data_IF_609204434895
#
_entry.id   IF_609204434895
#
_cell.length_a   1.000
_cell.length_b   1.000
_cell.length_c   1.000
_cell.angle_alpha   90.00
_cell.angle_beta   90.00
_cell.angle_gamma   90.00
#
_symmetry.space_group_name_H-M   'P 1'
#
loop_
_entity.id
_entity.type
_entity.pdbx_description
1 polymer ?
#
# COMPACT_ATOMS: atom_id res chain seq x y z
N UNK A 1 33.42 7.16 -8.76
CA UNK A 1 32.98 6.57 -7.14
C UNK A 1 32.95 4.97 -7.60
N UNK A 2 33.90 3.86 -6.91
CA UNK A 2 33.42 2.26 -7.53
C UNK A 2 33.96 1.63 -6.11
N UNK A 3 32.37 0.58 -5.82
CA UNK A 3 31.68 -0.27 -4.33
C UNK A 3 32.55 -1.76 -5.11
N UNK A 4 33.40 -1.89 -5.01
CA UNK A 4 34.24 -3.59 -5.19
C UNK A 4 33.43 -4.17 -4.93
N UNK A 5 33.50 -5.61 -5.42
CA UNK A 5 33.00 -7.02 -4.45
C UNK A 5 33.50 -7.26 -3.90
N UNK A 6 32.36 -8.05 -2.67
CA UNK A 6 32.54 -7.57 -1.55
C UNK A 6 32.56 -6.46 -0.59
N UNK A 7 33.17 -5.45 -0.92
CA UNK A 7 32.51 -4.46 -0.22
C UNK A 7 31.47 -3.55 -0.13
N UNK A 8 31.13 -2.89 1.34
CA UNK A 8 29.54 -2.81 1.66
C UNK A 8 29.64 -1.27 1.44
N UNK A 9 28.53 -0.43 1.26
CA UNK A 9 27.88 1.06 2.12
C UNK A 9 26.68 0.56 2.42
N UNK A 10 26.32 0.80 4.06
CA UNK A 10 25.30 0.98 4.87
C UNK A 10 25.24 2.78 5.01
N UNK A 11 23.94 2.51 5.02
CA UNK A 11 23.74 4.23 5.70
C UNK A 11 22.32 3.72 6.72
N UNK A 12 22.58 4.81 7.78
CA UNK A 12 21.38 4.38 9.08
C UNK A 12 21.18 5.92 8.86
N UNK A 13 21.89 6.98 8.59
CA UNK A 13 21.60 8.91 9.08
C UNK A 13 20.92 9.35 7.45
N UNK A 14 21.87 10.00 6.90
CA UNK A 14 21.75 10.83 5.44
C UNK A 14 23.20 10.65 4.72
N UNK A 15 23.19 10.20 3.87
CA UNK A 15 24.43 9.79 2.70
C UNK A 15 24.05 10.14 1.52
N UNK A 16 24.93 11.54 0.68
CA UNK A 16 24.51 11.32 -0.68
C UNK A 16 25.82 11.04 -1.31
N UNK A 17 26.11 9.78 -2.42
CA UNK A 17 27.31 9.58 -3.30
C UNK A 17 27.16 9.73 -4.81
N UNK A 18 27.79 10.35 -5.61
CA UNK A 18 28.14 10.65 -6.83
C UNK A 18 27.71 11.89 -7.30
N UNK A 19 27.57 12.33 -7.87
CA UNK A 19 27.01 13.95 -7.97
C UNK A 19 27.85 14.78 -8.41
N UNK A 20 29.23 14.45 -8.83
CA UNK A 20 30.07 15.33 -9.43
C UNK A 20 30.39 15.11 -10.80
N UNK A 21 29.64 13.92 -11.62
CA UNK A 21 29.46 13.63 -12.86
C UNK A 21 28.66 13.23 -13.52
N UNK A 22 27.91 12.81 -14.89
CA UNK A 22 27.35 11.82 -15.10
C UNK A 22 27.74 10.29 -15.12
N UNK A 23 27.35 9.50 -14.91
CA UNK A 23 28.15 7.97 -14.46
C UNK A 23 29.03 7.43 -13.21
N UNK A 24 28.64 8.76 -12.34
CA UNK A 24 29.22 8.44 -11.63
C UNK A 24 29.81 7.46 -10.39
N UNK A 25 29.08 5.74 -9.96
CA UNK A 25 28.67 5.45 -9.26
C UNK A 25 28.60 3.78 -9.68
N UNK A 26 30.11 3.17 -9.37
CA UNK A 26 29.80 1.56 -10.03
C UNK A 26 29.93 0.64 -8.90
N UNK A 27 29.04 -0.02 -8.82
CA UNK A 27 28.65 -0.81 -7.77
C UNK A 27 28.94 -2.12 -8.18
N UNK A 28 29.80 -3.06 -7.46
CA UNK A 28 29.67 -4.73 -7.59
C UNK A 28 29.30 -5.45 -6.02
N UNK A 29 29.40 -4.02 -5.23
CA UNK A 29 29.43 -4.76 -4.03
C UNK A 29 27.91 -4.59 -3.19
N UNK A 30 27.76 -4.22 -2.04
CA UNK A 30 26.71 -3.71 -1.70
C UNK A 30 26.36 -2.11 -1.03
N UNK A 31 25.19 -1.73 -1.45
CA UNK A 31 24.68 -0.21 -1.45
C UNK A 31 23.34 -0.59 -0.81
N UNK A 32 23.74 -0.06 0.63
CA UNK A 32 22.10 -0.36 1.43
C UNK A 32 22.24 1.08 2.51
N UNK A 33 20.60 1.53 2.13
CA UNK A 33 19.78 2.21 3.02
C UNK A 33 19.47 1.35 4.19
N UNK A 34 19.52 1.94 5.46
CA UNK A 34 18.59 1.35 6.48
C UNK A 34 18.00 2.10 7.70
N UNK A 35 17.25 1.12 8.64
CA UNK A 35 16.64 2.09 9.61
C UNK A 35 15.76 2.97 9.69
N UNK A 36 16.06 4.20 9.64
CA UNK A 36 15.35 5.84 9.03
C UNK A 36 16.10 6.51 8.07
N UNK A 37 17.44 5.88 7.85
CA UNK A 37 18.63 6.74 6.96
C UNK A 37 17.97 7.14 5.13
N UNK A 38 18.55 8.02 4.94
CA UNK A 38 18.36 8.00 3.62
C UNK A 38 19.32 8.02 2.65
N UNK A 39 19.53 7.14 1.80
CA UNK A 39 20.61 7.48 0.89
C UNK A 39 20.58 7.53 -0.30
N UNK A 40 21.17 8.69 -1.11
CA UNK A 40 21.26 8.98 -1.89
C UNK A 40 22.09 8.65 -3.25
N UNK A 41 21.56 8.06 -4.31
CA UNK A 41 22.61 7.94 -5.89
C UNK A 41 22.63 8.92 -6.42
N UNK A 42 23.22 10.13 -6.78
CA UNK A 42 23.21 11.19 -7.32
C UNK A 42 23.78 10.68 -8.96
N UNK A 43 22.98 10.76 -9.67
CA UNK A 43 23.98 10.64 -11.48
C UNK A 43 23.56 9.34 -11.66
N UNK A 44 23.64 8.81 -12.99
CA UNK A 44 23.55 7.77 -13.51
C UNK A 44 24.54 6.31 -12.61
N UNK A 45 24.49 4.84 -12.65
CA UNK A 45 25.14 4.04 -12.00
C UNK A 45 24.82 3.03 -12.28
N UNK A 46 25.89 2.36 -12.42
CA UNK A 46 26.25 0.95 -13.21
C UNK A 46 26.24 -0.24 -12.29
N UNK A 47 25.27 -0.90 -11.91
CA UNK A 47 25.15 -1.62 -10.94
C UNK A 47 25.31 -2.99 -11.25
N UNK A 48 26.14 -3.91 -11.54
CA UNK A 48 26.75 -5.11 -11.38
C UNK A 48 26.65 -5.73 -9.88
N UNK A 49 26.28 -5.17 -9.03
CA UNK A 49 26.37 -5.93 -7.36
C UNK A 49 24.64 -6.12 -6.76
N UNK A 50 24.81 -4.87 -5.56
CA UNK A 50 23.20 -4.83 -5.07
C UNK A 50 23.06 -3.78 -4.17
N UNK A 51 21.78 -3.17 -4.76
CA UNK A 51 21.24 -2.47 -4.07
C UNK A 51 19.97 -2.59 -3.20
N UNK A 52 19.50 -2.14 -2.04
CA UNK A 52 19.21 -2.99 -1.02
C UNK A 52 18.33 -1.72 -0.02
N UNK A 53 16.98 -1.61 -0.02
CA UNK A 53 16.57 -1.25 1.18
C UNK A 53 16.21 -2.12 2.14
N UNK A 54 16.49 -1.43 3.55
CA UNK A 54 16.04 -2.10 4.88
C UNK A 54 15.28 -1.57 5.99
N UNK A 55 14.72 -0.90 5.71
CA UNK A 55 13.86 0.02 6.70
C UNK A 55 14.08 1.40 6.16
N UNK A 56 15.07 1.71 5.71
CA UNK A 56 15.43 3.11 5.32
C UNK A 56 14.96 3.02 3.65
N UNK A 57 15.41 4.41 3.00
CA UNK A 57 15.50 4.80 1.87
C UNK A 57 16.39 5.58 1.33
N UNK A 58 16.75 4.57 -0.39
CA UNK A 58 17.43 4.47 -1.16
C UNK A 58 16.77 4.93 -2.86
N UNK A 59 17.72 6.47 -2.42
CA UNK A 59 16.88 6.95 -4.04
C UNK A 59 18.06 7.05 -4.94
N UNK A 60 17.52 7.22 -6.52
CA UNK A 60 18.32 6.93 -7.57
C UNK A 60 17.96 7.85 -8.49
N UNK A 61 18.48 8.92 -9.01
CA UNK A 61 18.12 10.08 -9.56
C UNK A 61 18.60 9.71 -10.66
N UNK A 62 19.40 8.90 -11.29
CA UNK A 62 19.78 8.56 -12.22
C UNK A 62 19.83 7.71 -13.03
N UNK A 63 19.85 7.13 -14.59
CA UNK A 63 19.67 5.61 -14.89
C UNK A 63 20.69 4.60 -14.21
N UNK A 64 20.22 3.95 -14.20
CA UNK A 64 20.92 1.90 -13.69
C UNK A 64 20.86 1.34 -14.68
N UNK A 65 22.44 1.05 -14.87
CA UNK A 65 22.51 -0.21 -15.66
C UNK A 65 23.33 -0.99 -15.40
N UNK A 66 24.23 -2.10 -16.31
CA UNK A 66 24.52 -3.32 -15.58
C UNK A 66 23.01 -4.50 -15.28
N UNK A 67 23.53 -5.54 -15.10
CA UNK A 67 23.36 -6.93 -14.44
C UNK A 67 22.97 -7.23 -13.15
N UNK A 68 23.16 -5.94 -11.67
CA UNK A 68 22.91 -6.07 -10.50
C UNK A 68 21.35 -6.41 -9.92
N UNK A 69 21.19 -7.04 -8.55
CA UNK A 69 20.00 -6.84 -7.93
C UNK A 69 19.65 -5.88 -7.03
N UNK A 70 18.83 -5.86 -7.17
CA UNK A 70 17.86 -4.90 -5.63
C UNK A 70 17.26 -5.47 -4.82
N UNK A 71 16.60 -4.92 -4.01
CA UNK A 71 16.66 -5.86 -2.63
C UNK A 71 15.64 -4.84 -2.06
N UNK A 72 14.48 -4.90 -1.00
CA UNK A 72 13.39 -4.82 -0.46
C UNK A 72 13.32 -5.41 0.41
N UNK A 73 13.27 -4.84 1.50
CA UNK A 73 13.42 -5.46 2.94
C UNK A 73 12.72 -4.70 4.28
N UNK A 74 11.45 -3.90 4.13
CA UNK A 74 10.98 -2.94 4.31
C UNK A 74 11.68 -1.44 3.87
N UNK A 75 11.49 -0.31 4.24
CA UNK A 75 11.53 1.30 3.23
C UNK A 75 11.82 1.05 1.93
N UNK A 76 12.32 1.75 1.33
CA UNK A 76 11.82 2.50 0.05
C UNK A 76 12.89 2.46 -0.81
N UNK A 77 12.96 1.95 -2.25
CA UNK A 77 13.58 2.17 -3.10
C UNK A 77 13.08 3.30 -4.03
N UNK A 78 13.60 4.40 -4.48
CA UNK A 78 13.07 5.21 -5.48
C UNK A 78 14.11 5.20 -6.85
N UNK A 79 13.68 4.76 -8.20
CA UNK A 79 14.80 5.04 -9.65
C UNK A 79 13.37 6.39 -10.09
N UNK A 80 13.94 7.62 -9.78
CA UNK A 80 13.39 8.68 -10.89
C UNK A 80 13.62 8.71 -12.00
N UNK A 81 14.99 7.87 -13.06
CA UNK A 81 14.87 7.27 -14.17
C UNK A 81 14.86 6.23 -14.45
N UNK A 82 14.91 5.46 -15.40
CA UNK A 82 14.81 4.54 -16.52
C UNK A 82 15.37 3.79 -15.84
N UNK A 83 14.78 2.61 -15.65
CA UNK A 83 15.52 1.58 -14.51
C UNK A 83 15.01 0.01 -15.07
N UNK A 84 15.66 -0.91 -14.90
CA UNK A 84 15.26 -2.37 -16.21
C UNK A 84 15.34 -3.68 -15.36
N UNK A 85 16.47 -3.34 -13.87
CA UNK A 85 16.54 -4.55 -13.11
C UNK A 85 15.71 -5.51 -12.01
N UNK A 86 16.27 -6.53 -12.02
CA UNK A 86 15.07 -7.55 -11.25
C UNK A 86 15.15 -6.71 -9.13
N UNK A 87 13.97 -6.68 -9.19
CA UNK A 87 13.41 -6.25 -7.97
C UNK A 87 13.20 -7.64 -6.85
N UNK A 88 13.62 -7.54 -5.85
CA UNK A 88 12.87 -8.47 -4.82
C UNK A 88 12.65 -8.03 -3.56
N UNK A 89 11.27 -8.16 -3.16
CA UNK A 89 10.70 -7.98 -1.81
C UNK A 89 10.86 -9.24 -1.18
N UNK A 90 11.56 -9.09 0.12
CA UNK A 90 12.38 -9.81 1.10
C UNK A 90 11.79 -9.57 2.13
N UNK A 91 11.10 -8.47 2.80
CA UNK A 91 10.97 -8.01 4.02
C UNK A 91 9.30 -8.70 3.81
N UNK A 92 7.78 -8.34 5.18
CA UNK A 92 6.71 -8.33 4.64
C UNK A 92 6.13 -7.17 4.15
N UNK A 93 7.07 -5.54 4.49
CA UNK A 93 7.02 -4.23 3.87
C UNK A 93 7.94 -3.77 2.91
N UNK A 94 7.51 -2.73 2.15
CA UNK A 94 8.55 -2.10 1.36
C UNK A 94 7.29 -1.15 0.12
N UNK A 95 8.19 -0.47 -0.31
CA UNK A 95 7.84 0.16 -1.48
C UNK A 95 8.93 0.23 -2.74
N UNK A 96 8.88 -0.13 -3.91
CA UNK A 96 9.70 0.22 -4.78
C UNK A 96 8.42 1.62 -5.70
N UNK A 97 9.71 2.74 -6.33
CA UNK A 97 8.99 3.48 -6.54
C UNK A 97 9.54 3.91 -8.19
N UNK A 98 9.00 4.35 -9.15
CA UNK A 98 9.38 4.15 -10.41
C UNK A 98 8.76 5.05 -11.21
N UNK A 99 9.22 6.42 -11.58
CA UNK A 99 9.40 7.45 -12.03
C UNK A 99 9.18 7.48 -13.83
N UNK A 100 9.64 6.22 -14.43
CA UNK A 100 9.57 5.41 -15.70
C UNK A 100 9.22 4.37 -15.19
N UNK A 101 8.07 3.87 -14.86
CA UNK A 101 7.55 2.38 -14.67
C UNK A 101 6.65 2.32 -16.35
N UNK A 102 6.71 2.90 -17.23
CA UNK A 102 6.68 2.42 -18.59
C UNK A 102 7.73 1.67 -19.55
N UNK A 103 8.64 2.19 -18.80
CA UNK A 103 9.91 2.26 -18.95
C UNK A 103 10.66 0.14 -18.61
N UNK A 104 10.47 -0.03 -17.83
CA UNK A 104 10.61 -1.11 -16.40
C UNK A 104 10.37 -2.67 -17.66
N UNK A 105 11.53 -2.87 -17.21
CA UNK A 105 11.43 -4.37 -17.99
C UNK A 105 11.88 -5.84 -17.20
N UNK A 106 11.99 -5.56 -15.41
CA UNK A 106 12.37 -6.22 -14.69
C UNK A 106 11.42 -6.98 -14.24
N UNK A 107 11.51 -8.49 -13.72
CA UNK A 107 10.29 -8.97 -12.87
C UNK A 107 11.14 -8.63 -11.50
N UNK A 108 9.63 -8.42 -11.12
CA UNK A 108 9.46 -8.12 -9.54
C UNK A 108 8.95 -9.96 -8.86
N UNK A 109 9.70 -9.76 -7.66
CA UNK A 109 10.04 -11.08 -7.18
C UNK A 109 9.02 -10.58 -5.96
N UNK A 110 8.54 -11.59 -5.36
CA UNK A 110 8.02 -11.35 -3.87
C UNK A 110 7.16 -10.32 -3.05
N UNK A 111 6.18 -9.91 -4.23
CA UNK A 111 5.88 -8.51 -3.79
C UNK A 111 4.60 -9.57 -3.05
N UNK A 112 3.93 -9.12 -2.07
CA UNK A 112 2.55 -9.41 -0.86
C UNK A 112 1.64 -9.93 -1.89
N UNK A 113 0.74 -10.66 -1.28
CA UNK A 113 -0.10 -11.05 -1.80
C UNK A 113 -1.40 -10.95 -0.64
N UNK A 114 -0.90 -10.06 0.36
CA UNK A 114 -1.95 -10.26 2.13
C UNK A 114 -1.90 -8.67 2.46
N UNK A 115 -0.89 -7.67 1.77
CA UNK A 115 -0.65 -6.67 1.70
C UNK A 115 0.97 -6.44 2.62
N UNK A 116 1.10 -5.07 2.48
CA UNK A 116 2.63 -4.70 3.22
C UNK A 116 3.10 -3.74 1.85
N UNK A 117 3.57 -4.45 0.98
CA UNK A 117 4.08 -3.98 0.26
C UNK A 117 3.37 -3.27 -0.96
N UNK A 118 4.05 -2.37 -1.59
CA UNK A 118 3.92 -1.19 -2.61
C UNK A 118 4.42 -0.80 -4.14
N UNK A 119 3.84 -0.80 -4.88
CA UNK A 119 4.83 -0.15 -6.15
C UNK A 119 3.85 1.45 -6.76
N UNK A 120 4.85 2.31 -6.86
CA UNK A 120 4.62 3.75 -6.80
C UNK A 120 5.31 4.24 -8.25
N UNK A 121 4.17 4.54 -8.98
CA UNK A 121 4.28 4.61 -10.26
C UNK A 121 3.57 6.19 -10.99
N UNK A 122 5.11 7.13 -10.59
CA UNK A 122 4.44 8.64 -10.90
C UNK A 122 4.77 8.98 -11.92
N UNK A 123 4.67 8.35 -13.10
CA UNK A 123 4.61 8.26 -14.75
C UNK A 123 3.50 7.74 -14.99
N UNK A 124 1.95 7.38 -14.02
CA UNK A 124 1.02 6.81 -14.14
C UNK A 124 -0.02 7.27 -13.17
N UNK A 125 -1.01 8.76 -14.28
CA UNK A 125 -1.96 10.06 -13.16
C UNK A 125 -2.53 9.14 -12.28
N UNK A 126 -3.29 9.30 -11.25
CA UNK A 126 -4.15 9.01 -10.47
C UNK A 126 -5.36 9.81 -11.12
N UNK A 127 -6.34 8.99 -11.41
CA UNK A 127 -8.28 9.54 -12.00
C UNK A 127 -8.97 8.59 -11.95
N UNK A 128 -9.98 8.94 -12.72
CA UNK A 128 -11.14 8.19 -12.88
C UNK A 128 -11.28 7.30 -14.13
N UNK A 129 -10.29 6.86 -14.44
CA UNK A 129 -10.13 6.08 -15.54
C UNK A 129 -8.83 5.15 -15.39
N UNK A 130 -8.12 5.44 -14.13
CA UNK A 130 -6.89 4.40 -13.48
C UNK A 130 -7.78 2.79 -13.35
N UNK A 131 -6.57 2.00 -13.87
CA UNK A 131 -7.01 0.85 -13.36
C UNK A 131 -5.88 0.02 -13.74
N UNK A 132 -6.03 -1.23 -12.44
CA UNK A 132 -5.06 -1.84 -12.13
C UNK A 132 -5.26 -3.34 -12.53
N UNK A 133 -4.93 -4.15 -13.39
CA UNK A 133 -5.71 -5.23 -13.80
C UNK A 133 -3.97 -6.21 -14.27
N UNK A 134 -4.45 -7.71 -13.20
CA UNK A 134 -3.60 -8.86 -13.61
C UNK A 134 -4.09 -9.85 -14.04
N UNK A 135 -3.20 -9.92 -14.98
CA UNK A 135 -3.53 -11.25 -15.77
C UNK A 135 -1.97 -12.04 -15.71
N UNK A 136 -2.18 -13.81 -15.95
CA UNK A 136 -1.60 -14.49 -15.09
C UNK A 136 -1.74 -16.10 -15.37
N UNK A 137 -1.74 -16.81 -16.49
CA UNK A 137 -0.79 -17.92 -16.52
C UNK A 137 0.44 -18.02 -16.55
N UNK A 138 0.94 -19.06 -16.66
CA UNK A 138 2.67 -19.51 -16.86
C UNK A 138 3.46 -18.51 -17.32
N UNK A 139 2.78 -18.01 -18.70
CA UNK A 139 3.91 -16.81 -19.68
C UNK A 139 2.92 -15.35 -19.43
N UNK A 140 1.77 -15.23 -18.83
CA UNK A 140 1.23 -13.89 -19.15
C UNK A 140 1.48 -13.15 -17.52
N UNK A 141 1.88 -13.39 -16.81
CA UNK A 141 2.48 -13.24 -15.42
C UNK A 141 2.59 -11.32 -15.23
N UNK A 142 1.61 -10.89 -15.56
CA UNK A 142 1.63 -9.05 -15.97
C UNK A 142 0.93 -8.32 -14.97
N UNK A 143 1.02 -7.49 -14.04
CA UNK A 143 0.21 -6.63 -13.72
C UNK A 143 0.32 -5.10 -14.92
N UNK A 144 -0.96 -4.72 -15.24
CA UNK A 144 -1.04 -4.16 -16.38
C UNK A 144 -1.63 -2.76 -15.47
N UNK A 145 -1.11 -1.70 -15.50
CA UNK A 145 -1.62 -0.54 -14.81
C UNK A 145 -1.68 0.74 -15.69
N UNK A 146 -2.80 1.30 -15.70
CA UNK A 146 -2.93 2.47 -17.09
C UNK A 146 -4.14 3.71 -16.15
N UNK A 147 -3.69 4.70 -16.36
CA UNK A 147 -4.25 5.97 -16.23
C UNK A 147 -5.67 6.36 -17.82
N UNK A 148 -5.55 5.57 -19.01
CA UNK A 148 -6.14 5.61 -20.26
C UNK A 148 -5.68 6.25 -21.10
N UNK A 149 -4.15 6.73 -20.52
CA UNK A 149 -2.87 7.36 -21.85
C UNK A 149 -1.59 6.59 -21.84
N UNK A 150 -1.34 6.60 -20.18
CA UNK A 150 -0.18 6.32 -20.48
C UNK A 150 -0.59 4.40 -19.52
N UNK A 151 0.45 3.15 -20.21
CA UNK A 151 0.62 1.87 -19.53
C UNK A 151 1.58 1.57 -18.91
N UNK A 152 1.50 1.55 -17.33
CA UNK A 152 2.76 0.45 -16.85
C UNK A 152 2.58 -1.17 -17.59
N UNK A 153 3.83 -2.49 -17.76
CA UNK A 153 3.33 -3.39 -17.17
C UNK A 153 4.52 -4.36 -16.76
N UNK A 154 3.76 -4.31 -15.42
CA UNK A 154 4.84 -4.91 -14.20
C UNK A 154 5.00 -6.37 -14.56
N UNK A 155 6.00 -7.05 -14.56
CA UNK A 155 6.04 -8.87 -14.65
C UNK A 155 6.35 -9.44 -12.95
N UNK A 156 5.13 -9.74 -12.07
CA UNK A 156 5.00 -10.34 -11.06
C UNK A 156 5.24 -12.02 -10.98
N UNK A 157 6.77 -12.17 -10.39
CA UNK A 157 6.75 -13.86 -9.97
C UNK A 157 5.75 -14.08 -9.02
N UNK A 158 5.02 -14.58 -9.64
CA UNK A 158 4.11 -15.31 -8.25
C UNK A 158 2.18 -15.44 -9.08
N UNK A 159 1.52 -16.14 -8.44
CA UNK A 159 0.14 -16.15 -8.89
C UNK A 159 -0.94 -15.03 -8.20
N UNK A 160 -1.25 -14.30 -9.06
CA UNK A 160 -1.99 -13.19 -8.20
C UNK A 160 -3.27 -13.23 -8.84
N UNK A 161 -4.14 -14.53 -9.09
CA UNK A 161 -5.13 -14.63 -10.23
C UNK A 161 -6.38 -14.29 -9.01
N UNK A 162 -6.14 -14.66 -8.07
CA UNK A 162 -7.17 -14.62 -6.77
C UNK A 162 -6.75 -13.18 -5.70
N UNK A 163 -6.33 -12.19 -6.17
CA UNK A 163 -5.61 -10.66 -5.78
C UNK A 163 -6.59 -9.62 -6.43
N UNK A 164 -6.85 -8.84 -5.31
CA UNK A 164 -7.32 -7.46 -5.67
C UNK A 164 -5.93 -6.95 -5.43
N UNK A 165 -5.99 -6.21 -6.63
CA UNK A 165 -4.91 -4.73 -6.55
C UNK A 165 -5.85 -3.93 -5.99
N UNK A 166 -4.94 -2.62 -5.27
CA UNK A 166 -5.88 -1.33 -5.36
C UNK A 166 -4.50 0.10 -5.72
N UNK A 167 -5.32 0.83 -6.67
CA UNK A 167 -4.85 2.01 -7.50
C UNK A 167 -5.06 2.78 -6.31
N UNK A 168 -4.94 4.04 -5.48
CA UNK A 168 -4.92 4.94 -4.91
C UNK A 168 -3.58 6.22 -5.74
N UNK A 169 -4.06 7.59 -5.25
CA UNK A 169 -3.68 8.93 -5.23
C UNK A 169 -2.28 8.41 -4.69
N UNK A 170 -0.96 8.99 -4.70
CA UNK A 170 0.31 8.64 -4.54
C UNK A 170 0.75 9.99 -2.78
N UNK A 171 -0.37 11.17 -3.74
CA UNK A 171 0.18 12.64 -3.10
C UNK A 171 1.21 13.87 -3.89
N UNK A 172 1.33 13.08 -4.95
CA UNK A 172 2.30 13.70 -5.78
C UNK A 172 1.48 14.09 -7.36
N UNK A 173 1.07 13.14 -7.53
CA UNK A 173 0.55 12.80 -9.68
C UNK A 173 0.23 11.73 -10.13
N UNK A 174 1.20 10.94 -9.24
CA UNK A 174 1.05 9.47 -10.03
C UNK A 174 -0.24 8.82 -9.31
N UNK A 175 0.54 7.00 -9.51
CA UNK A 175 -0.54 6.29 -8.79
C UNK A 175 -0.38 5.48 -7.73
N UNK A 176 -0.14 4.81 -6.54
CA UNK A 176 0.46 3.90 -5.64
C UNK A 176 -0.53 2.23 -5.83
N UNK A 177 -0.06 1.11 -6.02
CA UNK A 177 -0.55 0.33 -6.05
C UNK A 177 -0.01 -0.48 -4.73
N UNK A 178 -1.19 -0.62 -3.99
CA UNK A 178 -1.03 -1.40 -2.25
C UNK A 178 -1.09 -3.15 -3.50
N UNK A 179 -0.18 -3.82 -2.09
CA UNK A 179 -0.42 -4.96 -2.50
C UNK A 179 -1.66 -5.93 -1.95
N UNK A 180 -2.24 -6.75 -2.37
CA UNK A 180 -3.78 -7.38 -2.29
C UNK A 180 -4.21 -7.50 -0.69
N UNK A 181 -4.70 -6.38 -0.73
CA UNK A 181 -5.97 -6.02 0.96
C UNK A 181 -6.10 -7.84 1.39
N UNK A 182 -5.43 -8.01 2.51
CA UNK A 182 -6.78 -9.51 2.97
C UNK A 182 -7.54 -9.08 3.54
N UNK A 183 -8.83 -9.82 2.80
CA UNK A 183 -9.87 -9.48 3.46
C UNK A 183 -10.17 -9.49 5.03
N UNK A 184 -9.35 -10.49 5.46
CA UNK A 184 -9.37 -10.50 7.14
C UNK A 184 -8.84 -9.72 7.82
N UNK A 185 -8.24 -8.79 7.06
CA UNK A 185 -7.83 -7.37 7.74
C UNK A 185 -8.77 -6.36 8.47
N UNK A 186 -10.03 -6.37 7.46
CA UNK A 186 -11.60 -6.17 7.33
C UNK A 186 -12.74 -6.42 8.63
N UNK A 187 -12.35 -7.85 8.67
CA UNK A 187 -12.87 -8.35 9.54
C UNK A 187 -12.65 -7.97 11.20
N UNK A 188 -13.67 -7.74 12.00
CA UNK A 188 -13.36 -7.30 13.41
C UNK A 188 -13.51 -8.51 14.10
N UNK A 189 -12.38 -8.84 15.16
CA UNK A 189 -12.23 -10.19 15.87
C UNK A 189 -13.80 -10.58 16.02
N UNK A 190 -13.79 -11.80 15.32
CA UNK A 190 -14.81 -13.08 15.75
C UNK A 190 -15.11 -13.20 17.17
N UNK A 191 -15.39 -12.33 18.34
CA UNK A 191 -14.93 -12.30 19.34
C UNK A 191 -15.87 -11.28 20.10
N UNK A 192 -16.72 -10.35 19.78
CA UNK A 192 -17.53 -9.28 20.72
C UNK A 192 -18.76 -9.44 20.17
N UNK A 193 -19.93 -9.73 21.07
CA UNK A 193 -21.04 -10.21 21.11
C UNK A 193 -22.38 -8.98 20.20
N UNK A 194 -23.01 -9.76 19.66
CA UNK A 194 -24.53 -9.03 19.24
C UNK A 194 -25.23 -9.22 20.22
N UNK A 195 -25.35 -8.30 20.89
CA UNK A 195 -26.23 -7.51 22.02
C UNK A 195 -26.07 -6.13 22.08
N UNK A 196 -26.99 -5.71 20.62
CA UNK A 196 -27.54 -4.46 20.91
C UNK A 196 -28.45 -4.37 19.58
N UNK A 197 -29.58 -5.09 19.07
CA UNK A 197 -30.84 -4.58 18.49
C UNK A 197 -31.86 -5.38 18.77
N UNK A 198 -32.64 -5.12 20.18
CA UNK A 198 -33.78 -5.36 20.56
C UNK A 198 -33.68 -4.40 21.84
N UNK A 199 -33.73 -2.83 21.63
CA UNK A 199 -33.96 -1.50 22.56
C UNK A 199 -34.23 -0.72 21.83
N UNK A 200 -35.26 -0.30 21.06
CA UNK A 200 -35.08 0.95 20.03
C UNK A 200 -36.96 1.04 19.38
N UNK A 201 -37.77 0.27 19.75
CA UNK A 201 -39.11 0.66 19.12
C UNK A 201 -40.33 0.47 20.11
N UNK A 202 -41.73 1.00 20.62
CA UNK A 202 -42.07 0.32 21.44
C UNK A 202 -42.23 1.08 23.18
N UNK A 203 -42.77 1.96 23.50
CA UNK A 203 -44.30 2.83 23.42
C UNK A 203 -44.65 2.26 24.51
N UNK A 204 -44.97 3.88 25.36
CA UNK A 204 -46.11 3.67 26.26
C UNK A 204 -46.42 2.80 27.31
N UNK A 205 -45.75 3.23 28.49
CA UNK A 205 -46.35 2.67 30.06
C UNK A 205 -46.17 3.59 31.02
N UNK A 206 -47.21 3.76 31.63
CA UNK A 206 -47.10 5.22 32.61
C UNK A 206 -46.65 4.50 34.21
N UNK A 207 -45.71 5.65 34.76
CA UNK A 207 -45.21 5.08 36.29
C UNK A 207 -45.96 5.09 37.30
N UNK A 208 -45.89 5.34 38.42
CA UNK A 208 -46.20 5.00 39.98
C UNK A 208 -46.29 3.75 40.82
N UNK A 209 -45.48 3.62 41.47
CA UNK A 209 -45.46 2.62 42.43
C UNK A 209 -46.79 3.20 43.83
N UNK A 210 -47.79 1.99 43.90
CA UNK A 210 -48.43 2.59 45.29
C UNK A 210 -48.47 1.07 45.79
N UNK A 211 -48.30 0.89 47.38
CA UNK A 211 -48.51 -0.75 48.02
C UNK A 211 -50.25 -0.84 48.35
N UNK A 212 -50.22 -2.34 48.69
CA UNK A 212 -50.96 -3.18 49.63
C UNK A 212 -52.33 -3.52 48.89
N UNK A 213 -52.58 -4.63 48.98
CA UNK A 213 -54.11 -4.75 49.74
C UNK A 213 -55.76 -5.20 48.83
N UNK A 214 -55.82 -6.46 48.37
CA UNK A 214 -57.25 -6.86 48.70
C UNK A 214 -57.82 -6.76 47.10
N UNK A 215 -58.52 -7.63 46.51
CA UNK A 215 -59.81 -8.02 46.27
C UNK A 215 -60.82 -6.73 45.45
N UNK A 216 -61.55 -7.43 44.41
CA UNK A 216 -61.90 -6.54 43.51
C UNK A 216 -63.67 -5.79 43.39
N UNK A 217 -64.26 -5.24 42.89
CA UNK A 217 -65.60 -4.49 42.27
C UNK A 217 -64.94 -3.58 41.22
N UNK A 218 -66.13 -3.32 40.30
CA UNK A 218 -66.55 -2.45 39.05
C UNK A 218 -67.55 -1.79 39.24
N UNK A 219 -68.57 -0.93 38.23
CA UNK A 219 -67.61 0.01 37.63
C UNK A 219 -68.22 1.30 37.98
N UNK A 220 -68.95 2.58 37.53
CA UNK A 220 -68.79 2.79 36.05
C UNK A 220 -69.27 4.17 35.27
N UNK A 221 -68.98 4.83 34.16
CA UNK A 221 -69.68 6.06 33.01
C UNK A 221 -69.68 7.61 33.73
N UNK A 222 -69.22 8.42 31.81
CA UNK A 222 -69.84 9.18 31.77
C UNK A 222 -69.60 10.29 31.26
N UNK A 223 -69.41 10.69 30.48
CA UNK A 223 -69.85 11.98 29.36
C UNK A 223 -68.58 13.81 30.34
N UNK A 224 -68.57 14.69 29.30
CA UNK A 224 -68.37 14.71 28.07
C UNK A 224 -67.10 15.98 27.49
N UNK A 225 -67.49 16.56 25.99
CA UNK A 225 -66.32 17.28 25.73
C UNK A 225 -66.69 18.46 25.29
N UNK A 226 -65.57 19.79 25.70
CA UNK A 226 -65.20 20.58 24.68
C UNK A 226 -63.75 21.74 24.69
N UNK A 227 -63.16 21.54 23.48
CA UNK A 227 -63.43 22.56 22.40
C UNK A 227 -62.81 23.75 22.76
N UNK A 228 -62.02 24.81 22.16
CA UNK A 228 -61.64 26.05 20.99
C UNK A 228 -60.24 26.03 21.62
N UNK A 229 -59.38 26.45 20.42
CA UNK A 229 -58.97 26.70 19.42
C UNK A 229 -58.80 28.62 20.03
N UNK A 230 -57.32 28.62 19.45
CA UNK A 230 -57.04 29.79 18.92
C UNK A 230 -55.52 29.57 18.62
#
# INVERSE_FOLDING_TARGET
MTIAAGHRVIDLGILTLGGGKTGDVTNAGLIKAAGTGVLTLQGAVDNGGVLKARGGELVVTGTVTGSGKVKINGGTIDFAAAFTQHVAFSGATGVLELGQSQAYRGTITGFSKTGGTSLDLDDIAFGGATKATYAGDETRRVLTVTDGTHTARLRLAGDYRSSTFVAAADGHGGTIIHGPASLAAKLPPAGQRFIAAMAGLGGGGAGLEAGASRRPHAPPMLVGPRVQVA
#
